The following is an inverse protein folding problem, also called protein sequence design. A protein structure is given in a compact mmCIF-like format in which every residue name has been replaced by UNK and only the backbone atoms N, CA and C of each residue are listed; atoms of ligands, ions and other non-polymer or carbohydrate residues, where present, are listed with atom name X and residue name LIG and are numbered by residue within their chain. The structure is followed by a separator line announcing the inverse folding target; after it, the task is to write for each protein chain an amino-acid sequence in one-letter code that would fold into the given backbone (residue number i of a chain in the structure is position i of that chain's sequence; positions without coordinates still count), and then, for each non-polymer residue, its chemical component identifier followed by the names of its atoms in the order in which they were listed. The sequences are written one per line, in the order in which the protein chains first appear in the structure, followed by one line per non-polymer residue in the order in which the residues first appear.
data_IF_946818145404
#
_entry.id   IF_946818145404
#
_cell.length_a   1.000
_cell.length_b   1.000
_cell.length_c   1.000
_cell.angle_alpha   90.00
_cell.angle_beta   90.00
_cell.angle_gamma   90.00
#
_symmetry.space_group_name_H-M   'P 1'
#
loop_
_entity.id
_entity.type
_entity.pdbx_description
1 polymer ?
#
# COMPACT_ATOMS: atom_id res chain seq x y z
N UNK A 1 -12.25 -3.03 19.84
CA UNK A 1 -11.72 -2.63 20.56
C UNK A 1 -11.68 -0.65 20.51
N UNK A 2 -11.57 0.19 21.57
CA UNK A 2 -11.88 1.18 21.49
C UNK A 2 -10.76 2.05 21.78
N UNK A 3 -9.93 2.15 20.30
CA UNK A 3 -8.46 3.00 20.51
C UNK A 3 -8.44 4.04 21.35
N UNK A 4 -7.96 4.51 22.62
CA UNK A 4 -8.00 5.17 23.00
C UNK A 4 -7.07 6.57 22.50
N UNK A 5 -8.12 7.30 21.94
CA UNK A 5 -7.49 8.71 21.05
C UNK A 5 -6.66 9.30 22.20
N UNK A 6 -5.92 10.31 21.69
CA UNK A 6 -4.58 11.33 22.48
C UNK A 6 -5.80 12.10 22.99
N UNK A 7 -5.97 12.31 24.40
CA UNK A 7 -6.90 13.35 25.55
C UNK A 7 -6.15 14.42 24.78
N UNK A 8 -7.72 15.37 24.47
CA UNK A 8 -7.48 16.73 23.80
C UNK A 8 -8.29 17.48 25.00
N UNK A 9 -7.34 18.28 26.00
CA UNK A 9 -7.50 19.28 27.01
C UNK A 9 -8.46 20.07 26.26
N UNK A 10 -10.15 20.24 27.02
CA UNK A 10 -11.08 21.04 26.50
C UNK A 10 -11.45 22.49 27.22
N UNK A 11 -10.80 21.87 28.43
CA UNK A 11 -11.43 23.50 29.86
C UNK A 11 -12.31 24.10 29.92
N UNK A 12 -13.91 23.15 29.31
CA UNK A 12 -14.92 23.48 28.88
C UNK A 12 -16.05 24.13 28.09
N UNK A 13 -14.55 23.96 26.70
CA UNK A 13 -15.25 24.52 25.60
C UNK A 13 -14.99 23.01 24.84
N UNK A 14 -15.87 22.89 23.65
CA UNK A 14 -15.88 22.31 23.06
C UNK A 14 -14.54 22.15 21.96
N UNK A 15 -14.21 20.49 21.78
CA UNK A 15 -12.80 20.95 21.10
C UNK A 15 -13.02 20.06 19.95
N UNK A 16 -13.10 20.06 18.77
CA UNK A 16 -12.69 19.33 17.55
C UNK A 16 -11.10 18.82 17.09
N UNK A 17 -11.09 17.38 17.04
CA UNK A 17 -9.24 17.20 16.75
C UNK A 17 -10.24 17.27 15.08
N UNK A 18 -8.97 17.42 14.52
CA UNK A 18 -8.70 17.02 13.15
C UNK A 18 -8.51 15.88 12.97
N UNK A 19 -9.12 14.88 11.48
CA UNK A 19 -8.55 13.48 11.71
C UNK A 19 -6.83 14.31 11.15
N UNK A 20 -6.76 12.45 11.60
CA UNK A 20 -4.95 12.81 11.44
C UNK A 20 -5.00 12.24 9.38
N UNK A 21 -4.35 13.26 9.21
CA UNK A 21 -4.07 12.86 7.25
C UNK A 21 -2.62 12.69 7.31
N UNK A 22 -2.62 11.43 6.68
CA UNK A 22 -1.37 11.24 5.70
C UNK A 22 -1.10 11.39 4.62
N UNK A 23 -2.00 12.70 3.96
CA UNK A 23 -1.74 12.97 2.64
C UNK A 23 -0.40 13.79 2.58
N UNK A 24 -0.09 13.45 1.81
CA UNK A 24 1.03 14.20 0.85
C UNK A 24 2.25 14.17 1.44
N UNK A 25 2.57 12.93 2.18
CA UNK A 25 3.79 12.53 3.03
C UNK A 25 4.93 12.39 1.61
N UNK A 26 5.96 13.55 1.67
CA UNK A 26 7.02 13.56 0.89
C UNK A 26 8.52 12.26 1.18
N UNK A 27 8.13 11.79 0.38
CA UNK A 27 8.79 10.22 0.41
C UNK A 27 10.62 10.70 -0.73
N UNK A 28 10.42 11.81 -1.12
CA UNK A 28 11.56 12.24 -1.73
C UNK A 28 12.89 11.55 -1.55
N UNK A 29 13.07 11.86 0.12
CA UNK A 29 14.47 11.80 0.47
C UNK A 29 14.82 10.30 0.54
N UNK A 30 13.69 9.57 0.97
CA UNK A 30 13.35 8.16 1.29
C UNK A 30 13.91 7.53 -0.01
N UNK A 31 13.20 7.54 -1.30
CA UNK A 31 12.75 7.20 -2.57
C UNK A 31 13.26 8.30 -3.58
N UNK A 32 14.74 7.65 -3.58
CA UNK A 32 15.44 8.59 -4.63
C UNK A 32 15.98 7.44 -6.04
N UNK A 33 15.12 6.84 -5.97
CA UNK A 33 14.85 6.45 -7.37
C UNK A 33 13.37 5.13 -7.53
N UNK A 34 12.32 5.29 -7.75
CA UNK A 34 11.15 5.27 -8.30
C UNK A 34 11.06 3.62 -8.29
N UNK A 35 12.29 3.01 -9.21
CA UNK A 35 11.91 1.74 -10.11
C UNK A 35 13.60 0.61 -8.59
N UNK A 36 13.71 1.38 -8.05
CA UNK A 36 14.42 0.46 -6.87
C UNK A 36 13.90 0.91 -5.91
N UNK A 37 12.45 0.15 -5.06
CA UNK A 37 12.45 0.20 -3.86
C UNK A 37 11.38 -0.82 -3.21
N UNK A 38 11.08 -1.17 -1.99
CA UNK A 38 9.92 -2.53 -1.40
C UNK A 38 9.38 -1.47 -0.69
N UNK A 39 7.80 -2.04 -0.89
CA UNK A 39 6.94 -1.52 -0.11
C UNK A 39 5.97 -3.01 0.36
N UNK A 40 6.35 -2.74 1.86
CA UNK A 40 5.89 -3.61 2.48
C UNK A 40 4.46 -3.44 3.49
N UNK A 41 3.39 -4.24 3.62
CA UNK A 41 2.63 -3.94 4.44
C UNK A 41 1.54 -5.31 5.23
N UNK A 42 1.58 -5.00 6.79
CA UNK A 42 0.95 -6.14 7.51
C UNK A 42 -0.33 -5.29 7.50
N UNK A 43 -1.88 -5.95 6.99
CA UNK A 43 -2.77 -5.14 7.00
C UNK A 43 -4.03 -6.14 7.49
N UNK A 44 -5.24 -5.60 7.82
CA UNK A 44 -6.13 -6.49 7.75
C UNK A 44 -7.57 -6.21 7.35
N UNK A 45 -8.34 -6.28 6.29
CA UNK A 45 -9.52 -5.88 5.77
C UNK A 45 -11.00 -6.33 6.66
N UNK A 46 -11.80 -5.54 7.20
CA UNK A 46 -12.77 -5.85 8.03
C UNK A 46 -14.30 -5.95 7.80
N UNK A 47 -14.02 -5.35 5.74
CA UNK A 47 -15.40 -4.85 5.56
C UNK A 47 -15.07 -5.80 3.89
N UNK A 48 -16.87 -5.96 3.46
CA UNK A 48 -17.00 -6.16 1.84
C UNK A 48 -17.95 -5.02 1.24
N UNK A 49 -17.67 -3.75 1.64
CA UNK A 49 -18.47 -2.72 0.79
C UNK A 49 -17.47 -1.98 0.59
N UNK A 50 -17.03 -1.45 -1.15
CA UNK A 50 -16.32 -0.71 -1.39
C UNK A 50 -14.89 -1.38 -1.59
N UNK A 51 -14.08 -0.47 -2.36
CA UNK A 51 -12.71 -0.33 -2.35
C UNK A 51 -11.78 -0.32 -1.42
N UNK A 52 -10.95 -0.79 -0.61
CA UNK A 52 -10.18 -0.34 0.31
C UNK A 52 -8.40 -0.24 -0.20
N UNK A 53 -8.34 1.07 -0.25
CA UNK A 53 -6.64 1.78 -0.74
C UNK A 53 -5.71 1.98 0.61
N UNK A 54 -4.56 0.84 0.74
CA UNK A 54 -3.70 0.39 1.57
C UNK A 54 -2.55 1.53 1.13
N UNK A 55 -1.87 1.99 0.15
CA UNK A 55 -0.39 2.49 -0.01
C UNK A 55 -1.03 3.35 -1.68
N UNK A 56 -1.31 4.72 -1.26
CA UNK A 56 -1.16 5.34 -2.83
C UNK A 56 0.11 6.19 -3.12
N UNK A 57 0.75 6.10 -4.05
CA UNK A 57 1.95 6.73 -3.97
C UNK A 57 1.96 7.68 -5.78
N UNK A 58 2.15 8.73 -5.68
CA UNK A 58 1.84 9.57 -6.81
C UNK A 58 3.39 10.34 -7.08
N UNK A 59 3.40 11.35 -8.90
CA UNK A 59 4.65 12.39 -8.43
C UNK A 59 4.06 13.51 -8.05
N UNK A 60 4.98 13.96 -8.23
CA UNK A 60 5.22 15.40 -7.52
C UNK A 60 3.80 16.35 -7.70
N UNK A 61 2.59 16.38 -8.57
CA UNK A 61 2.00 16.59 -8.95
C UNK A 61 0.47 16.25 -8.99
N UNK A 62 0.63 14.74 -8.23
CA UNK A 62 -0.66 14.42 -7.17
C UNK A 62 -1.54 14.16 -8.68
N UNK A 63 -1.32 13.68 -9.66
CA UNK A 63 -1.91 13.27 -11.04
C UNK A 63 -2.08 11.79 -10.89
N UNK A 64 -3.53 11.87 -11.01
CA UNK A 64 -3.74 10.38 -11.30
C UNK A 64 -3.45 9.62 -12.41
N UNK A 65 -2.28 10.21 -13.72
CA UNK A 65 -1.53 9.35 -14.38
C UNK A 65 -0.14 9.06 -14.05
N UNK A 66 0.33 9.31 -13.41
CA UNK A 66 1.36 8.54 -12.55
C UNK A 66 1.08 8.12 -11.31
N UNK A 67 1.15 6.51 -11.24
CA UNK A 67 0.43 6.42 -9.74
C UNK A 67 0.86 4.72 -9.53
N UNK A 68 1.25 4.24 -7.96
CA UNK A 68 0.88 3.00 -7.94
C UNK A 68 -0.10 3.04 -6.79
N UNK A 69 -0.96 2.10 -6.75
CA UNK A 69 -1.81 1.77 -5.97
C UNK A 69 -1.53 0.30 -5.70
N UNK A 70 -1.72 0.25 -3.88
CA UNK A 70 -1.88 -1.09 -3.49
C UNK A 70 -3.44 -0.85 -2.32
N UNK A 71 -4.78 -1.75 -3.51
CA UNK A 71 -6.36 -1.55 -3.20
C UNK A 71 -6.64 -2.86 -3.14
N UNK A 72 -7.91 -3.15 -2.27
CA UNK A 72 -8.37 -4.46 -2.51
C UNK A 72 -9.41 -3.88 -3.57
N UNK A 73 -9.79 -5.30 -4.45
CA UNK A 73 -10.75 -5.64 -4.99
C UNK A 73 -12.43 -6.70 -3.99
N UNK A 74 -13.53 -5.90 -4.06
CA UNK A 74 -14.40 -6.69 -3.61
C UNK A 74 -15.14 -8.25 -4.03
N UNK A 75 -15.41 -9.04 -3.04
CA UNK A 75 -16.04 -10.13 -2.85
C UNK A 75 -16.58 -10.16 -1.79
N UNK A 76 -18.06 -11.05 -2.15
CA UNK A 76 -18.95 -11.07 -0.62
C UNK A 76 -18.34 -11.71 0.20
N UNK A 77 -17.17 -12.56 0.31
CA UNK A 77 -16.70 -13.58 1.35
C UNK A 77 -15.33 -13.10 1.86
N UNK A 78 -15.13 -12.84 0.23
CA UNK A 78 -13.35 -12.51 0.69
C UNK A 78 -12.95 -11.69 -0.59
N UNK A 79 -11.56 -11.14 -0.37
CA UNK A 79 -10.95 -9.94 -1.24
C UNK A 79 -9.77 -10.52 -2.18
N UNK A 80 -9.55 -9.97 -2.89
CA UNK A 80 -8.44 -9.97 -3.45
C UNK A 80 -7.66 -8.33 -3.30
N UNK A 81 -6.08 -8.57 -3.06
CA UNK A 81 -5.34 -7.26 -3.12
C UNK A 81 -5.04 -7.51 -4.64
N UNK A 82 -4.58 -5.71 -5.23
CA UNK A 82 -4.25 -5.68 -6.23
C UNK A 82 -3.26 -4.71 -5.96
N UNK A 83 -2.45 -4.61 -6.85
CA UNK A 83 -0.97 -3.72 -7.13
C UNK A 83 -1.52 -3.07 -8.40
N UNK A 84 -1.66 -2.10 -8.96
CA UNK A 84 -1.84 -1.28 -9.78
C UNK A 84 -0.65 -0.07 -10.10
N UNK A 85 0.20 -0.57 -11.36
CA UNK A 85 1.07 0.51 -11.83
C UNK A 85 0.47 1.41 -12.98
N UNK A 86 0.44 2.24 -13.34
CA UNK A 86 0.44 3.17 -14.62
C UNK A 86 1.76 4.41 -14.23
N UNK A 87 1.89 4.58 -15.70
CA UNK A 87 2.38 5.98 -16.31
C UNK A 87 1.69 6.99 -17.09
N UNK A 88 1.90 7.52 -17.21
CA UNK A 88 1.48 8.97 -17.94
C UNK A 88 1.78 8.49 -19.47
N UNK A 89 0.73 8.18 -20.45
CA UNK A 89 0.74 7.80 -21.82
C UNK A 89 0.86 6.23 -22.08
N UNK A 90 1.07 5.38 -20.75
CA UNK A 90 1.43 4.23 -20.82
C UNK A 90 0.12 3.58 -20.79
N UNK A 91 -0.26 2.05 -20.96
CA UNK A 91 -1.64 1.18 -20.61
C UNK A 91 -1.14 1.00 -19.08
N UNK A 92 -1.98 0.72 -18.14
CA UNK A 92 -1.79 0.45 -16.25
C UNK A 92 -1.62 -0.94 -16.62
N UNK A 93 -1.28 -1.22 -15.98
CA UNK A 93 -0.23 -2.68 -15.74
C UNK A 93 -0.94 -3.13 -14.41
N UNK A 94 -1.71 -4.03 -13.94
CA UNK A 94 -2.42 -4.88 -12.88
C UNK A 94 -2.22 -5.82 -12.01
N UNK A 95 -1.82 -6.14 -11.60
CA UNK A 95 -1.56 -7.83 -10.71
C UNK A 95 -2.10 -7.86 -9.49
N UNK A 96 -2.70 -9.40 -9.13
CA UNK A 96 -3.03 -9.62 -8.12
C UNK A 96 -2.02 -9.92 -6.98
N UNK A 97 -1.64 -9.51 -6.05
CA UNK A 97 -0.66 -9.37 -4.84
C UNK A 97 -1.27 -10.78 -4.13
N UNK A 98 -2.84 -10.77 -3.70
CA UNK A 98 -2.76 -11.77 -3.38
C UNK A 98 -4.75 -12.23 -3.36
N UNK A 99 -5.28 -12.87 -3.47
CA UNK A 99 -6.53 -14.03 -4.21
C UNK A 99 -7.06 -14.87 -2.59
N UNK A 100 -8.15 -14.56 -2.88
CA UNK A 100 -8.95 -15.41 -1.78
C UNK A 100 -9.27 -15.20 -0.43
N UNK A 101 -8.55 -13.96 0.25
CA UNK A 101 -8.78 -13.40 1.66
C UNK A 101 -9.69 -13.62 2.14
N UNK A 102 -9.62 -13.59 3.43
CA UNK A 102 -11.15 -13.55 3.99
C UNK A 102 -11.00 -12.33 4.91
N UNK A 103 -12.21 -11.57 4.95
CA UNK A 103 -12.13 -10.60 6.05
C UNK A 103 -12.24 -11.08 7.33
N UNK A 104 -11.03 -10.15 7.94
CA UNK A 104 -10.96 -10.20 9.31
C UNK A 104 -9.23 -10.76 9.34
N UNK A 105 -9.42 -11.48 7.88
CA UNK A 105 -7.42 -12.32 8.26
C UNK A 105 -6.58 -10.96 7.93
N UNK A 106 -4.93 -11.36 8.88
CA UNK A 106 -3.71 -10.46 8.35
C UNK A 106 -2.97 -11.16 7.24
N UNK A 107 -3.06 -10.30 6.13
CA UNK A 107 -2.21 -10.83 5.20
C UNK A 107 -0.85 -9.72 5.33
N UNK A 108 0.03 -10.26 5.43
CA UNK A 108 1.38 -9.37 5.01
C UNK A 108 1.52 -9.72 3.66
N UNK A 109 2.52 -8.88 2.66
CA UNK A 109 2.72 -8.67 1.31
C UNK A 109 3.92 -7.93 0.88
N UNK A 110 4.44 -7.81 -0.43
CA UNK A 110 5.42 -7.01 -0.65
C UNK A 110 5.46 -6.51 -2.07
N UNK A 111 5.61 -5.56 -2.30
CA UNK A 111 5.73 -4.82 -3.84
C UNK A 111 7.26 -4.47 -3.74
N UNK A 112 7.73 -4.88 -4.53
CA UNK A 112 8.54 -4.75 -5.16
C UNK A 112 9.06 -3.90 -6.60
N UNK A 113 9.56 -2.65 -6.75
CA UNK A 113 10.25 -2.21 -8.22
C UNK A 113 11.81 -2.28 -8.27
N UNK A 114 12.16 -3.35 -8.93
CA UNK A 114 13.74 -3.76 -9.43
C UNK A 114 13.81 -3.38 -11.60
N UNK A 115 14.41 -2.12 -10.95
CA UNK A 115 14.42 -1.46 -12.30
C UNK A 115 13.25 -1.81 -13.20
N UNK A 116 12.96 -2.74 -14.66
CA UNK A 116 11.74 -2.58 -15.57
C UNK A 116 10.91 -4.05 -14.85
N UNK A 117 11.02 -3.95 -13.49
CA UNK A 117 9.94 -5.12 -13.05
C UNK A 117 9.61 -4.70 -11.57
N UNK A 118 8.50 -5.36 -11.95
CA UNK A 118 7.32 -5.41 -10.80
C UNK A 118 7.36 -6.98 -9.95
N UNK A 119 7.43 -7.24 -8.54
CA UNK A 119 7.46 -8.69 -8.18
C UNK A 119 6.30 -8.28 -7.13
N UNK A 120 5.38 -9.15 -7.16
CA UNK A 120 4.64 -9.25 -5.67
C UNK A 120 4.78 -10.74 -5.01
N UNK A 121 4.64 -10.49 -3.38
CA UNK A 121 5.13 -11.51 -2.78
C UNK A 121 3.93 -11.48 -1.09
N UNK A 122 3.02 -12.50 -1.05
CA UNK A 122 1.82 -12.30 0.24
C UNK A 122 2.21 -13.07 1.17
N UNK A 123 2.41 -13.87 2.20
CA UNK A 123 2.45 -14.72 2.80
C UNK A 123 3.60 -15.45 2.62
N UNK A 124 4.67 -15.01 2.49
CA UNK A 124 5.74 -16.09 2.29
C UNK A 124 6.22 -16.62 0.33
N UNK A 125 5.20 -16.13 -0.23
CA UNK A 125 4.98 -16.94 -1.61
C UNK A 125 4.95 -15.80 -2.59
N UNK A 126 6.01 -15.72 -4.05
CA UNK A 126 6.19 -15.08 -4.79
C UNK A 126 4.83 -15.28 -5.90
N UNK A 127 4.07 -14.22 -5.91
CA UNK A 127 2.73 -14.28 -6.25
C UNK A 127 2.25 -13.65 -7.93
N UNK A 128 3.51 -12.84 -8.04
CA UNK A 128 3.12 -11.78 -9.50
C UNK A 128 4.57 -11.64 -9.56
N UNK A 129 4.81 -11.39 -10.97
CA UNK A 129 5.59 -10.51 -11.69
C UNK A 129 5.35 -9.60 -12.79
N UNK A 130 5.67 -8.25 -13.31
CA UNK A 130 5.36 -7.84 -14.46
C UNK A 130 6.66 -6.97 -14.27
N UNK A 131 6.53 -6.72 -16.11
CA UNK A 131 7.18 -5.72 -16.85
C UNK A 131 6.61 -4.81 -16.61
N UNK A 132 7.24 -3.59 -15.90
CA UNK A 132 6.61 -2.04 -16.32
C UNK A 132 7.82 -1.02 -16.90
N UNK A 133 7.26 0.09 -17.49
CA UNK A 133 7.87 1.01 -18.52
C UNK A 133 8.85 1.65 -16.87
N UNK A 134 10.05 2.43 -17.26
CA UNK A 134 10.47 3.62 -15.58
C UNK A 134 9.58 4.87 -15.77
N UNK A 135 9.18 4.54 -14.03
CA UNK A 135 8.01 5.70 -14.02
C UNK A 135 9.88 6.54 -13.43
N UNK A 136 9.06 8.16 -13.66
CA UNK A 136 9.65 9.25 -13.09
C UNK A 136 9.17 9.36 -11.66
N UNK A 137 10.02 9.47 -10.04
CA UNK A 137 9.56 9.86 -9.29
C UNK A 137 8.30 9.75 -8.56
N UNK A 138 7.85 8.69 -8.25
CA UNK A 138 6.75 8.79 -7.08
C UNK A 138 7.24 9.21 -5.71
N UNK A 139 7.26 10.33 -5.24
CA UNK A 139 7.75 11.52 -4.60
C UNK A 139 6.54 11.83 -3.04
N UNK A 140 5.63 11.31 -4.01
CA UNK A 140 4.31 11.48 -3.09
C UNK A 140 3.74 10.18 -2.42
N UNK A 141 3.02 10.06 -0.79
CA UNK A 141 2.75 8.87 -0.60
C UNK A 141 1.87 9.06 0.55
N UNK A 142 0.85 8.37 0.34
CA UNK A 142 -0.71 8.71 0.70
C UNK A 142 -1.01 7.25 1.69
N UNK A 143 -1.33 6.99 2.84
CA UNK A 143 -1.78 6.03 3.59
C UNK A 143 -3.34 6.43 3.55
N UNK A 144 -4.16 5.81 3.31
CA UNK A 144 -5.10 5.98 3.21
C UNK A 144 -5.96 7.19 2.36
N UNK A 145 -6.36 7.27 1.26
CA UNK A 145 -7.22 8.09 0.75
C UNK A 145 -8.55 8.04 0.43
N UNK A 146 -9.19 6.94 0.97
CA UNK A 146 -10.45 7.07 1.12
C UNK A 146 -11.55 6.64 2.46
N UNK A 147 -12.59 8.23 2.64
CA UNK A 147 -12.96 8.41 3.80
C UNK A 147 -14.06 6.45 4.05
N UNK A 148 -14.31 5.95 3.70
CA UNK A 148 -14.63 4.48 3.65
C UNK A 148 -13.59 3.34 4.34
N UNK A 149 -13.04 3.71 4.56
CA UNK A 149 -11.85 2.65 4.83
C UNK A 149 -12.08 1.80 6.11
N UNK A 150 -12.40 0.53 6.40
CA UNK A 150 -11.81 -0.26 6.99
C UNK A 150 -11.29 -1.63 7.47
N UNK A 151 -9.81 -1.02 6.73
CA UNK A 151 -8.52 -1.66 7.58
C UNK A 151 -8.05 -1.27 8.18
N UNK A 152 -7.64 -2.36 8.89
CA UNK A 152 -6.45 -2.15 9.86
C UNK A 152 -4.92 -2.14 9.43
N UNK A 153 -4.05 -1.62 9.69
CA UNK A 153 -2.38 -1.55 8.95
C UNK A 153 -2.37 -1.78 10.58
N UNK A 154 -1.34 -2.95 10.74
CA UNK A 154 -0.31 -3.14 11.51
C UNK A 154 0.95 -3.04 11.73
N UNK A 155 1.55 -3.18 10.27
CA UNK A 155 2.87 -2.50 9.74
C UNK A 155 2.88 -2.26 8.53
N UNK A 156 3.50 -0.85 8.54
CA UNK A 156 3.84 -0.07 6.93
C UNK A 156 5.18 -0.11 7.05
N UNK A 157 6.17 -0.30 5.47
CA UNK A 157 7.68 -0.50 5.72
C UNK A 157 7.78 -0.18 4.51
N UNK A 158 8.52 1.12 4.03
CA UNK A 158 9.21 1.47 2.94
C UNK A 158 10.53 1.41 2.64
N UNK A 159 11.44 0.26 1.96
CA UNK A 159 12.64 0.56 1.58
C UNK A 159 12.82 0.85 0.74
N UNK A 160 14.07 1.68 0.86
CA UNK A 160 15.08 2.49 -0.56
C UNK A 160 15.71 1.97 -1.05
N UNK A 161 15.34 0.87 -1.33
CA UNK A 161 16.08 -0.75 -2.28
C UNK A 161 15.15 -1.54 -2.46
N UNK A 162 15.33 -2.35 -3.74
CA UNK A 162 14.52 -3.23 -4.01
C UNK A 162 15.50 -4.83 -3.20
N UNK A 163 14.23 -5.33 -2.06
CA UNK A 163 14.34 -6.48 -1.40
C UNK A 163 14.86 -8.04 -2.33
N UNK A 164 15.59 -8.17 -1.95
CA UNK A 164 15.55 -9.79 -2.71
C UNK A 164 14.62 -11.12 -2.35
N UNK A 165 14.07 -11.92 -3.38
CA UNK A 165 13.09 -12.89 -3.30
C UNK A 165 13.59 -14.12 -1.63
N UNK A 166 14.76 -13.51 -1.47
CA UNK A 166 14.57 -14.29 0.24
C UNK A 166 13.88 -13.81 0.83
N UNK A 167 14.42 -12.39 0.65
CA UNK A 167 14.30 -11.52 2.22
C UNK A 167 12.98 -11.02 2.10
N UNK A 168 12.39 -10.56 0.63
CA UNK A 168 10.58 -10.83 0.49
C UNK A 168 10.01 -11.73 1.33
N UNK A 169 10.33 -13.39 0.92
CA UNK A 169 10.03 -14.55 1.22
C UNK A 169 9.89 -14.44 3.21
N UNK A 170 11.06 -14.25 3.27
CA UNK A 170 11.20 -13.43 5.01
C UNK A 170 10.22 -13.11 5.74
N UNK A 171 10.42 -11.21 5.13
CA UNK A 171 9.53 -10.32 5.24
C UNK A 171 7.82 -10.81 5.58
N UNK A 172 7.51 -11.43 4.01
CA UNK A 172 6.35 -11.83 3.89
C UNK A 172 5.74 -12.96 4.75
N UNK A 173 6.71 -13.60 5.29
CA UNK A 173 6.02 -15.33 6.63
C UNK A 173 6.49 -16.47 5.93
N UNK A 174 7.73 -16.25 4.99
CA UNK A 174 7.97 -17.80 5.10
C UNK A 174 8.78 -18.43 6.25
N UNK A 175 8.41 -19.22 6.97
CA UNK A 175 9.20 -20.16 7.74
C UNK A 175 10.54 -20.63 7.09
N UNK A 176 11.87 -20.27 7.85
CA UNK A 176 13.16 -20.48 7.46
C UNK A 176 13.57 -21.91 7.79
#
# INVERSE_FOLDING_TARGET
ASYKTSYIPTYGVSQTRAGDSTDDLDTSSLLTQSNNNTFFGEVVNHRNTGNTRYIASYDSARNNSDRILIYTGNGSSNYTLHCQYKVSGETSIQFNVATNVDYGDTIKFAVVFNGNEMIAFANGIKTATATIVDADNFNKFDITDSINELGTYKQLLLFPTALSDLDLAILTGATT
#
